data_IF_675104849327
#
_entry.id   IF_675104849327
#
_cell.length_a   1.000
_cell.length_b   1.000
_cell.length_c   1.000
_cell.angle_alpha   90.00
_cell.angle_beta   90.00
_cell.angle_gamma   90.00
#
_symmetry.space_group_name_H-M   'P 1'
#
loop_
_entity.id
_entity.type
_entity.pdbx_description
1 polymer ?
#
# COMPACT_ATOMS: atom_id res chain seq x y z
N UNK A 1 4.04 -15.31 -15.06
CA UNK A 1 3.58 -16.00 -14.14
C UNK A 1 4.66 -15.37 -12.72
N UNK A 2 4.16 -15.66 -11.30
CA UNK A 2 4.81 -15.30 -10.19
C UNK A 2 6.51 -15.58 -10.69
N UNK A 3 6.96 -17.01 -11.09
CA UNK A 3 8.10 -17.69 -11.26
C UNK A 3 8.93 -16.48 -12.33
N UNK A 4 7.85 -16.44 -13.65
CA UNK A 4 8.55 -15.22 -14.47
C UNK A 4 9.41 -13.65 -14.15
N UNK A 5 8.65 -13.22 -12.81
CA UNK A 5 9.00 -12.23 -12.56
C UNK A 5 10.42 -12.10 -11.95
N UNK A 6 10.27 -13.34 -11.18
CA UNK A 6 11.61 -13.79 -9.92
C UNK A 6 12.62 -14.36 -10.96
N UNK A 7 12.36 -14.85 -11.84
CA UNK A 7 13.42 -15.28 -12.62
C UNK A 7 14.09 -13.94 -13.28
N UNK A 8 13.42 -13.01 -13.83
CA UNK A 8 13.43 -11.44 -14.40
C UNK A 8 14.16 -11.08 -13.31
N UNK A 9 14.24 -10.90 -12.05
CA UNK A 9 14.80 -10.33 -10.85
C UNK A 9 16.28 -10.78 -10.48
N UNK A 10 16.51 -12.52 -10.81
CA UNK A 10 17.36 -12.87 -10.20
C UNK A 10 18.41 -12.95 -10.87
N UNK A 11 18.32 -12.81 -12.40
CA UNK A 11 19.28 -13.15 -13.45
C UNK A 11 20.19 -12.00 -13.39
N UNK A 12 20.07 -10.57 -13.57
CA UNK A 12 20.84 -9.46 -13.23
C UNK A 12 21.48 -9.49 -11.98
N UNK A 13 20.83 -9.81 -11.15
CA UNK A 13 21.53 -10.36 -9.43
C UNK A 13 22.66 -11.16 -9.79
N UNK A 14 22.66 -11.78 -10.63
CA UNK A 14 23.67 -12.84 -10.55
C UNK A 14 24.58 -12.79 -11.73
N UNK A 15 24.16 -12.12 -12.49
CA UNK A 15 25.26 -11.24 -13.38
C UNK A 15 26.36 -9.77 -12.83
N UNK A 16 25.46 -9.35 -12.26
CA UNK A 16 26.51 -8.45 -11.41
C UNK A 16 27.07 -8.71 -10.30
N UNK A 17 26.97 -9.68 -9.56
CA UNK A 17 27.51 -10.65 -8.71
C UNK A 17 28.89 -10.89 -8.99
N UNK A 18 28.78 -12.00 -10.17
CA UNK A 18 29.83 -12.13 -11.12
C UNK A 18 31.09 -11.52 -11.79
N UNK A 19 30.18 -10.30 -12.06
CA UNK A 19 31.12 -8.97 -12.39
C UNK A 19 32.00 -8.45 -11.36
N UNK A 20 31.02 -8.46 -10.13
CA UNK A 20 31.90 -7.69 -8.68
C UNK A 20 32.62 -8.90 -8.24
N UNK A 21 32.77 -10.06 -8.71
CA UNK A 21 33.76 -11.19 -8.06
C UNK A 21 35.18 -11.24 -9.00
N UNK A 22 34.95 -10.83 -10.30
CA UNK A 22 35.93 -11.14 -11.22
C UNK A 22 36.72 -9.85 -11.15
N UNK A 23 36.20 -8.97 -11.01
CA UNK A 23 36.50 -6.96 -10.60
C UNK A 23 37.87 -7.49 -9.51
N UNK A 24 36.88 -7.82 -8.59
CA UNK A 24 37.99 -7.94 -6.70
C UNK A 24 38.89 -8.58 -7.29
N UNK A 25 38.90 -10.06 -7.77
CA UNK A 25 40.11 -11.20 -8.18
C UNK A 25 41.52 -9.83 -8.84
N UNK A 26 41.03 -9.31 -10.14
CA UNK A 26 41.86 -8.61 -10.56
C UNK A 26 42.21 -7.58 -10.27
N UNK A 27 41.55 -6.66 -9.36
CA UNK A 27 42.10 -6.20 -8.18
C UNK A 27 42.77 -6.49 -7.17
N UNK A 28 43.12 -7.46 -6.69
CA UNK A 28 43.82 -8.43 -5.96
C UNK A 28 45.11 -8.64 -6.53
N UNK A 29 45.18 -9.51 -7.65
CA UNK A 29 46.10 -9.69 -8.71
C UNK A 29 46.96 -8.86 -8.88
N UNK A 30 46.39 -7.89 -9.23
CA UNK A 30 47.11 -6.36 -9.72
C UNK A 30 48.32 -6.03 -8.66
N UNK A 31 47.34 -5.82 -6.70
CA UNK A 31 48.06 -5.26 -5.58
C UNK A 31 48.76 -6.42 -5.54
N UNK A 32 49.04 -7.84 -5.52
CA UNK A 32 50.18 -8.92 -5.65
C UNK A 32 51.55 -8.21 -6.06
N UNK A 33 51.32 -8.05 -7.63
CA UNK A 33 52.26 -7.62 -8.55
C UNK A 33 52.89 -6.32 -8.74
N UNK A 34 51.56 -5.41 -7.81
CA UNK A 34 52.64 -3.86 -7.31
C UNK A 34 53.04 -4.13 -6.52
N UNK A 35 53.22 -4.54 -5.25
CA UNK A 35 53.81 -5.45 -4.07
C UNK A 35 55.30 -6.00 -4.92
N UNK A 36 54.79 -6.64 -5.09
CA UNK A 36 56.41 -7.67 -6.10
C UNK A 36 57.30 -6.70 -6.79
N UNK A 37 56.68 -5.60 -7.83
CA UNK A 37 57.41 -4.83 -8.87
C UNK A 37 57.98 -3.60 -7.66
N UNK A 38 57.48 -3.36 -6.32
CA UNK A 38 57.94 -2.23 -5.87
C UNK A 38 58.85 -3.21 -4.88
N UNK A 39 58.97 -4.33 -4.41
CA UNK A 39 60.44 -4.82 -3.46
C UNK A 39 61.30 -4.55 -5.10
N UNK A 40 61.14 -5.48 -5.82
CA UNK A 40 62.35 -5.45 -7.47
C UNK A 40 62.64 -3.90 -7.19
N UNK A 41 61.86 -3.19 -7.65
CA UNK A 41 62.53 -1.72 -8.18
C UNK A 41 63.14 -1.34 -7.00
N UNK A 42 62.61 -1.73 -5.70
CA UNK A 42 63.67 -0.96 -4.30
C UNK A 42 64.94 -1.50 -4.35
N UNK A 43 65.22 -2.72 -4.47
CA UNK A 43 66.36 -3.08 -4.27
C UNK A 43 67.71 -2.87 -5.95
N UNK A 44 66.67 -3.04 -6.72
CA UNK A 44 67.44 -2.42 -8.10
C UNK A 44 68.04 -0.95 -7.68
N UNK A 45 67.31 0.00 -7.05
CA UNK A 45 67.68 1.53 -6.65
C UNK A 45 69.02 1.40 -6.11
N UNK A 46 69.30 0.62 -5.12
CA UNK A 46 69.96 -0.04 -3.81
C UNK A 46 71.91 -0.34 -4.51
N UNK A 47 71.18 -0.88 -6.00
CA UNK A 47 72.38 -0.60 -6.75
C UNK A 47 72.98 0.12 -7.64
N UNK A 48 72.50 1.03 -8.25
CA UNK A 48 72.67 2.12 -8.89
C UNK A 48 73.78 3.39 -8.01
N UNK A 49 74.92 3.56 -8.34
CA UNK A 49 75.80 4.42 -8.00
C UNK A 49 76.31 5.69 -8.95
N UNK A 50 76.74 6.97 -8.60
CA UNK A 50 76.34 7.64 -6.81
C UNK A 50 75.60 9.02 -7.18
N UNK A 51 75.24 8.95 -7.88
CA UNK A 51 73.88 10.17 -7.93
C UNK A 51 72.75 9.66 -7.21
N UNK A 52 72.50 8.43 -7.07
CA UNK A 52 71.41 8.25 -6.58
C UNK A 52 69.80 8.76 -7.34
N UNK A 53 69.94 8.42 -8.31
CA UNK A 53 68.66 8.92 -9.25
C UNK A 53 67.90 8.02 -8.81
N UNK A 54 66.48 8.50 -8.47
CA UNK A 54 65.56 7.51 -7.91
C UNK A 54 64.92 7.24 -9.04
N UNK A 55 65.11 5.78 -9.73
CA UNK A 55 63.98 5.14 -10.20
C UNK A 55 62.59 5.59 -10.12
N UNK A 56 61.96 6.29 -10.88
CA UNK A 56 60.55 6.88 -10.45
C UNK A 56 59.98 6.11 -9.73
N UNK A 57 59.60 6.04 -8.87
CA UNK A 57 58.30 5.26 -8.26
C UNK A 57 56.90 6.11 -8.11
N UNK A 58 56.94 7.15 -9.26
CA UNK A 58 55.68 7.89 -9.71
C UNK A 58 54.75 6.51 -10.93
N UNK A 59 55.27 5.23 -11.54
CA UNK A 59 54.56 4.67 -12.58
C UNK A 59 54.15 3.55 -11.59
N UNK A 60 54.64 3.43 -10.42
CA UNK A 60 53.95 2.10 -9.76
C UNK A 60 52.71 2.79 -8.74
N UNK A 61 53.00 4.40 -8.26
CA UNK A 61 52.08 5.31 -7.82
C UNK A 61 50.66 5.09 -8.36
N UNK A 62 51.05 5.62 -10.06
CA UNK A 62 49.97 5.81 -11.15
C UNK A 62 49.73 4.86 -11.03
N UNK A 63 49.89 3.54 -11.26
CA UNK A 63 49.02 2.34 -11.09
C UNK A 63 48.20 1.52 -10.00
N UNK A 64 48.83 2.24 -8.52
CA UNK A 64 48.62 2.37 -7.49
C UNK A 64 46.87 2.97 -7.33
N UNK A 65 46.82 4.34 -8.13
CA UNK A 65 46.00 5.33 -7.84
C UNK A 65 45.02 5.00 -8.74
N UNK A 66 45.35 4.26 -10.21
CA UNK A 66 44.66 3.52 -11.55
C UNK A 66 43.85 2.36 -11.00
N UNK A 67 44.29 1.89 -9.57
CA UNK A 67 43.68 0.33 -9.10
C UNK A 67 42.29 0.91 -8.16
N UNK A 68 42.37 2.10 -7.82
CA UNK A 68 41.96 2.47 -6.28
C UNK A 68 40.87 3.30 -6.95
N UNK A 69 40.66 3.82 -8.01
CA UNK A 69 39.92 4.79 -8.75
C UNK A 69 39.07 4.62 -9.73
N UNK A 70 37.97 3.76 -9.68
CA UNK A 70 37.25 3.41 -10.74
C UNK A 70 35.80 4.35 -10.49
N UNK A 71 35.85 5.38 -11.23
CA UNK A 71 35.01 6.46 -11.49
C UNK A 71 34.02 6.13 -12.35
N UNK A 72 34.10 4.85 -13.05
CA UNK A 72 32.92 4.66 -13.87
C UNK A 72 32.07 3.16 -13.15
N UNK A 73 32.73 2.87 -12.79
CA UNK A 73 32.14 1.59 -11.38
C UNK A 73 31.32 2.57 -10.54
N UNK A 74 31.80 3.79 -9.91
CA UNK A 74 31.20 4.33 -8.64
C UNK A 74 29.95 5.13 -9.63
N UNK A 75 30.29 5.70 -10.93
CA UNK A 75 29.37 6.08 -11.35
C UNK A 75 28.19 4.91 -12.20
N UNK A 76 28.25 3.95 -12.23
CA UNK A 76 27.25 2.89 -12.57
C UNK A 76 26.44 2.39 -11.36
N UNK A 77 27.40 2.26 -9.94
CA UNK A 77 26.45 1.76 -9.10
C UNK A 77 25.39 2.69 -8.50
N UNK A 78 26.30 4.02 -8.17
CA UNK A 78 24.89 5.09 -7.75
C UNK A 78 23.70 5.61 -8.96
N UNK A 79 24.30 5.45 -10.70
CA UNK A 79 22.97 5.20 -11.12
C UNK A 79 21.95 4.29 -10.87
N UNK A 80 22.59 3.13 -10.80
CA UNK A 80 21.57 1.83 -10.41
C UNK A 80 20.72 2.11 -9.35
N UNK A 81 21.74 2.50 -8.32
CA UNK A 81 21.11 3.23 -6.59
C UNK A 81 20.20 3.57 -6.92
N UNK A 82 20.18 4.78 -8.19
CA UNK A 82 19.06 6.19 -8.05
C UNK A 82 17.76 5.30 -8.86
N UNK A 83 18.26 4.42 -9.82
CA UNK A 83 17.47 3.97 -10.21
C UNK A 83 16.30 3.25 -9.80
N UNK A 84 16.82 2.22 -8.84
CA UNK A 84 16.43 1.13 -7.76
C UNK A 84 15.55 2.14 -6.97
N UNK A 85 16.10 3.65 -6.29
CA UNK A 85 15.43 3.89 -5.14
C UNK A 85 14.18 4.80 -6.15
N UNK A 86 14.44 4.98 -7.21
CA UNK A 86 13.26 6.13 -8.16
C UNK A 86 12.19 4.55 -8.33
N UNK A 87 12.31 3.34 -8.91
CA UNK A 87 11.29 2.59 -8.72
C UNK A 87 10.46 1.75 -7.58
N UNK A 88 11.21 2.43 -6.45
CA UNK A 88 10.77 1.51 -5.42
C UNK A 88 9.88 2.72 -4.34
N UNK A 89 9.96 4.16 -4.83
CA UNK A 89 9.16 5.16 -4.02
C UNK A 89 7.55 4.84 -4.02
N UNK A 90 7.61 4.50 -2.80
CA UNK A 90 5.76 4.33 -2.35
C UNK A 90 4.86 5.54 -2.57
N UNK A 91 4.03 5.47 -2.95
CA UNK A 91 3.35 6.95 -3.25
C UNK A 91 2.97 7.05 -2.18
N UNK A 92 3.04 8.87 -1.78
CA UNK A 92 2.55 9.64 -0.61
C UNK A 92 1.67 8.65 0.28
N UNK A 93 0.70 8.42 -0.57
CA UNK A 93 -0.36 8.13 0.00
C UNK A 93 -0.70 6.86 0.68
N UNK A 94 0.42 5.76 0.01
CA UNK A 94 0.51 4.96 1.29
C UNK A 94 1.00 4.87 2.25
N UNK A 95 1.79 6.54 2.61
CA UNK A 95 2.61 6.42 3.83
C UNK A 95 1.36 6.94 4.89
N UNK A 96 0.50 7.29 4.25
CA UNK A 96 -0.45 8.18 4.88
C UNK A 96 -1.78 7.18 5.53
N UNK A 97 -1.99 5.90 4.61
CA UNK A 97 -2.62 5.04 5.35
C UNK A 97 -1.96 4.41 6.03
N UNK A 98 -0.59 4.03 5.60
CA UNK A 98 0.00 3.29 7.00
C UNK A 98 -0.13 3.81 8.37
N UNK A 99 0.33 4.84 8.28
CA UNK A 99 0.25 6.10 9.61
C UNK A 99 -0.90 5.96 9.95
N UNK A 100 -2.19 6.41 9.73
CA UNK A 100 -3.66 6.02 9.41
C UNK A 100 -3.75 4.49 10.53
N UNK A 101 -3.45 3.72 9.31
CA UNK A 101 -3.49 1.87 9.61
C UNK A 101 -2.92 2.01 11.22
N UNK A 102 -1.81 2.52 11.51
CA UNK A 102 -0.94 2.61 13.00
C UNK A 102 -1.37 3.38 13.84
N UNK A 103 -2.20 4.46 13.74
CA UNK A 103 -2.41 5.81 14.76
C UNK A 103 -4.20 5.59 15.61
N UNK A 104 -4.84 5.22 14.41
CA UNK A 104 -6.50 5.32 14.24
C UNK A 104 -7.24 4.73 15.44
N UNK A 105 -8.14 4.91 16.06
CA UNK A 105 -8.34 3.94 17.11
C UNK A 105 -9.49 2.86 15.89
N UNK A 106 -9.42 1.74 16.68
CA UNK A 106 -9.50 0.64 15.78
C UNK A 106 -11.16 0.13 16.34
N UNK A 107 -11.78 0.98 17.05
CA UNK A 107 -13.12 0.27 17.75
C UNK A 107 -13.09 -1.00 18.56
N UNK A 108 -12.27 -1.05 19.18
CA UNK A 108 -11.66 -2.17 19.80
C UNK A 108 -12.08 -3.41 18.79
N UNK A 109 -11.51 -3.48 17.59
CA UNK A 109 -11.87 -5.02 16.56
C UNK A 109 -10.03 -4.64 16.48
N UNK A 110 -9.79 -6.08 16.11
CA UNK A 110 -8.13 -6.68 15.87
C UNK A 110 -7.91 -6.08 14.33
N UNK A 111 -8.73 -6.07 13.28
CA UNK A 111 -8.11 -6.29 12.09
C UNK A 111 -9.87 -5.27 11.51
N UNK A 112 -9.98 -4.06 11.72
CA UNK A 112 -11.09 -3.10 11.12
C UNK A 112 -11.31 -2.97 9.84
N UNK A 113 -12.44 -3.15 9.17
CA UNK A 113 -12.81 -2.99 8.01
C UNK A 113 -14.10 -1.85 8.63
N UNK A 114 -13.23 -0.76 7.70
CA UNK A 114 -13.75 0.53 8.20
C UNK A 114 -14.80 0.70 7.07
N UNK A 115 -15.86 0.75 6.80
CA UNK A 115 -17.26 0.98 5.92
C UNK A 115 -18.72 2.02 5.80
N UNK A 116 -18.35 3.16 4.96
CA UNK A 116 -19.53 3.44 4.40
C UNK A 116 -20.90 3.13 4.63
N UNK A 117 -21.93 3.37 5.61
CA UNK A 117 -22.77 2.80 5.35
C UNK A 117 -23.96 3.77 5.26
N UNK A 118 -25.28 3.38 4.49
CA UNK A 118 -26.11 4.20 4.59
C UNK A 118 -27.98 3.91 5.08
N UNK A 119 -28.61 4.03 5.27
CA UNK A 119 -29.79 3.92 5.48
C UNK A 119 -30.98 3.87 4.54
N UNK A 120 -31.49 2.36 4.24
CA UNK A 120 -32.52 2.35 3.50
C UNK A 120 -33.59 1.67 4.03
N UNK A 121 -34.73 2.11 3.77
CA UNK A 121 -36.01 1.55 3.88
C UNK A 121 -36.25 0.24 2.70
N UNK A 122 -36.89 -1.29 3.44
CA UNK A 122 -37.23 -2.38 2.69
C UNK A 122 -38.80 -1.95 3.21
N UNK A 123 -39.87 -2.77 1.98
CA UNK A 123 -40.70 -3.59 2.13
C UNK A 123 -40.60 -4.47 2.85
N UNK A 124 -41.12 -4.83 4.24
CA UNK A 124 -40.94 -6.25 4.84
C UNK A 124 -42.45 -6.57 4.93
N UNK A 125 -42.71 -7.99 5.58
CA UNK A 125 -43.94 -8.49 6.02
C UNK A 125 -44.61 -7.93 7.54
N UNK A 126 -45.41 -7.69 7.08
CA UNK A 126 -46.37 -6.94 8.65
C UNK A 126 -46.01 -7.87 9.95
N UNK A 127 -46.16 -9.20 9.71
CA UNK A 127 -46.06 -10.23 10.72
C UNK A 127 -44.64 -10.35 11.44
N UNK A 128 -43.87 -9.52 10.62
CA UNK A 128 -42.67 -10.14 10.74
C UNK A 128 -41.91 -8.74 11.46
N UNK A 129 -40.28 -8.28 11.92
CA UNK A 129 -39.97 -7.72 12.56
C UNK A 129 -40.02 -6.25 11.61
N UNK A 130 -40.53 -5.08 11.84
CA UNK A 130 -40.70 -3.85 11.53
C UNK A 130 -40.82 -2.83 12.22
N UNK A 131 -40.15 -1.74 11.28
CA UNK A 131 -39.95 -0.35 12.29
C UNK A 131 -41.83 0.24 12.39
N UNK A 132 -42.21 0.60 11.30
CA UNK A 132 -42.84 1.30 10.94
C UNK A 132 -44.62 0.39 10.04
N UNK A 133 -45.74 1.38 9.93
CA UNK A 133 -46.67 1.15 8.42
C UNK A 133 -46.88 2.36 8.26
N UNK A 134 -46.73 2.61 6.60
CA UNK A 134 -46.93 3.63 5.51
C UNK A 134 -47.98 2.92 4.97
N UNK A 135 -48.99 3.86 4.63
CA UNK A 135 -49.93 4.14 3.63
C UNK A 135 -48.86 4.50 2.29
N UNK A 136 -49.30 4.06 1.13
CA UNK A 136 -48.64 4.21 -0.32
C UNK A 136 -49.71 3.85 -1.27
N UNK A 137 -49.96 5.05 -2.49
CA UNK A 137 -50.73 5.22 -3.26
C UNK A 137 -50.26 3.90 -4.51
N UNK A 138 -50.40 4.26 -5.74
CA UNK A 138 -50.58 3.85 -6.95
C UNK A 138 -48.99 4.05 -7.63
N UNK A 139 -48.78 4.87 -7.08
CA UNK A 139 -47.58 6.17 -7.91
C UNK A 139 -46.25 5.77 -6.74
N UNK A 140 -46.52 5.28 -5.57
CA UNK A 140 -45.53 5.41 -4.57
C UNK A 140 -45.25 6.24 -3.51
N UNK A 141 -46.49 7.35 -3.24
CA UNK A 141 -46.50 7.93 -2.87
C UNK A 141 -46.96 8.19 -1.57
N UNK A 142 -46.49 8.49 -0.30
CA UNK A 142 -46.55 7.92 1.16
C UNK A 142 -47.70 9.03 1.56
N UNK A 143 -48.68 8.27 2.04
CA UNK A 143 -49.79 8.97 2.60
C UNK A 143 -49.27 10.43 3.40
N UNK A 144 -49.69 11.63 3.77
CA UNK A 144 -50.21 12.62 4.77
C UNK A 144 -50.18 12.19 5.77
N UNK A 145 -50.05 13.26 7.26
CA UNK A 145 -50.49 12.16 8.33
C UNK A 145 -51.74 12.66 8.54
N UNK A 146 -53.14 13.46 7.75
CA UNK A 146 -54.72 13.58 8.00
C UNK A 146 -54.86 12.23 6.80
N UNK A 147 -54.45 12.29 5.41
CA UNK A 147 -54.65 11.08 5.19
C UNK A 147 -54.83 9.23 5.87
N UNK A 148 -53.30 9.43 6.25
CA UNK A 148 -52.84 8.28 7.09
C UNK A 148 -54.19 8.13 8.35
N UNK A 149 -54.58 9.08 9.01
CA UNK A 149 -55.24 9.03 10.23
C UNK A 149 -56.87 8.11 9.53
N UNK A 150 -57.02 8.43 8.60
CA UNK A 150 -58.16 8.44 7.92
C UNK A 150 -58.37 6.52 7.11
N UNK A 151 -57.30 6.81 6.82
CA UNK A 151 -56.64 5.38 6.15
C UNK A 151 -56.60 3.86 7.23
N UNK A 152 -55.77 4.59 8.64
CA UNK A 152 -56.05 3.67 9.81
C UNK A 152 -57.36 3.40 10.35
N UNK A 153 -58.41 3.99 9.69
CA UNK A 153 -59.77 3.90 10.06
C UNK A 153 -60.09 2.46 9.66
N UNK A 154 -59.90 2.08 8.21
CA UNK A 154 -60.38 0.69 7.56
C UNK A 154 -59.37 -0.28 8.49
N UNK A 155 -58.45 -0.52 8.97
CA UNK A 155 -57.89 -1.38 9.48
C UNK A 155 -58.63 -1.62 10.81
N UNK A 156 -58.66 -0.59 11.42
CA UNK A 156 -59.07 -0.64 12.58
C UNK A 156 -60.51 -1.12 12.68
N UNK A 157 -61.21 -0.76 11.84
CA UNK A 157 -63.06 -1.21 11.55
C UNK A 157 -63.09 -2.62 10.82
N UNK A 158 -62.02 -3.00 10.57
CA UNK A 158 -61.56 -4.77 9.84
C UNK A 158 -62.49 -4.83 8.39
N UNK A 159 -62.20 -3.17 7.63
CA UNK A 159 -62.83 -3.09 5.89
C UNK A 159 -61.77 -3.00 5.28
N UNK A 160 -61.92 -3.70 4.28
CA UNK A 160 -61.25 -3.16 3.15
C UNK A 160 -60.40 -1.86 2.75
N UNK A 161 -58.95 -1.53 2.71
CA UNK A 161 -58.92 -0.42 2.42
C UNK A 161 -59.12 0.07 0.95
N UNK A 162 -59.19 1.05 0.63
CA UNK A 162 -59.43 1.80 -1.11
C UNK A 162 -58.36 0.98 -1.80
N UNK A 163 -59.11 0.53 -3.01
CA UNK A 163 -58.20 -0.03 -3.91
C UNK A 163 -56.35 0.49 -4.09
N UNK A 164 -56.46 2.22 -4.69
CA UNK A 164 -55.55 2.89 -4.75
C UNK A 164 -54.44 3.31 -3.43
N UNK A 165 -54.68 2.42 -2.67
CA UNK A 165 -53.87 2.58 -1.41
C UNK A 165 -53.42 0.94 -0.95
N UNK A 166 -52.07 1.24 -0.57
CA UNK A 166 -51.72 -0.02 0.00
C UNK A 166 -50.97 0.18 1.43
N UNK A 167 -51.51 -1.06 2.13
CA UNK A 167 -50.68 -0.75 3.39
C UNK A 167 -49.22 -2.09 3.48
N UNK A 168 -48.29 -1.31 3.87
CA UNK A 168 -46.94 -1.94 3.75
C UNK A 168 -46.50 -1.69 5.41
N UNK A 169 -45.55 -2.45 5.57
CA UNK A 169 -44.89 -2.49 6.65
C UNK A 169 -43.27 -2.27 5.96
N UNK A 170 -42.40 -1.47 6.75
CA UNK A 170 -41.36 -1.14 6.47
C UNK A 170 -40.57 -1.63 7.39
N UNK A 171 -39.01 -1.51 7.33
CA UNK A 171 -37.58 -1.39 8.04
C UNK A 171 -36.61 -0.98 7.58
N UNK A 172 -35.87 -0.28 8.43
CA UNK A 172 -34.96 0.35 7.90
C UNK A 172 -33.95 -0.24 8.28
N UNK A 173 -32.57 -0.35 7.44
CA UNK A 173 -31.80 -1.28 7.18
C UNK A 173 -30.41 -0.65 6.99
N UNK A 174 -29.42 -1.14 7.24
CA UNK A 174 -28.15 -0.42 6.91
C UNK A 174 -27.53 -1.24 5.39
N UNK A 175 -27.77 -0.13 4.50
CA UNK A 175 -27.27 -0.80 3.77
C UNK A 175 -25.36 -0.48 3.28
N UNK A 176 -24.95 -1.28 2.83
CA UNK A 176 -23.43 -0.88 2.37
C UNK A 176 -22.89 -0.24 1.28
N UNK A 177 -22.02 0.86 1.67
CA UNK A 177 -22.08 1.54 -0.08
C UNK A 177 -20.16 1.16 0.02
N UNK A 178 -19.37 1.37 0.98
CA UNK A 178 -17.77 1.15 0.90
C UNK A 178 -17.04 0.79 1.93
N UNK A 179 -15.99 0.37 1.25
CA UNK A 179 -14.98 -0.19 2.57
C UNK A 179 -13.57 0.37 2.05
N UNK A 180 -13.09 0.67 3.14
CA UNK A 180 -12.05 2.05 3.35
C UNK A 180 -10.98 0.95 4.18
N UNK A 181 -10.11 1.22 3.81
CA UNK A 181 -8.75 0.50 4.90
C UNK A 181 -8.44 1.03 6.62
N UNK A 182 -8.93 2.50 6.32
CA UNK A 182 -8.68 3.61 7.54
C UNK A 182 -10.17 4.65 7.45
N UNK A 183 -10.44 4.43 8.74
CA UNK A 183 -11.61 5.98 9.07
C UNK A 183 -11.54 6.88 8.57
N UNK A 184 -10.40 7.62 8.46
CA UNK A 184 -10.03 8.84 7.37
C UNK A 184 -10.42 8.53 6.02
N UNK A 185 -10.12 7.75 5.28
CA UNK A 185 -10.81 7.09 3.88
C UNK A 185 -12.50 7.25 3.77
N UNK A 186 -13.13 6.72 4.82
CA UNK A 186 -14.39 6.74 4.91
C UNK A 186 -15.14 8.23 4.91
N UNK A 187 -14.16 8.91 5.99
CA UNK A 187 -14.60 10.61 5.98
C UNK A 187 -14.16 11.04 4.34
N UNK A 188 -13.25 11.14 3.95
CA UNK A 188 -12.49 11.29 2.73
C UNK A 188 -13.64 11.13 1.52
N UNK A 189 -14.33 9.90 1.80
CA UNK A 189 -15.75 9.66 0.83
C UNK A 189 -16.97 9.92 1.08
N UNK A 190 -16.58 10.21 2.07
CA UNK A 190 -18.47 10.90 2.54
C UNK A 190 -18.19 12.56 2.23
N UNK A 191 -16.79 13.05 2.38
CA UNK A 191 -16.78 14.71 2.12
C UNK A 191 -17.23 14.59 1.02
N UNK A 192 -16.65 13.66 -0.44
CA UNK A 192 -16.52 13.94 -1.61
C UNK A 192 -18.17 13.47 -1.99
N UNK A 193 -18.41 12.07 -1.53
CA UNK A 193 -19.93 11.78 -2.19
C UNK A 193 -21.43 11.94 -1.18
N UNK A 194 -21.22 12.21 -0.07
CA UNK A 194 -21.77 12.05 0.94
C UNK A 194 -23.16 12.45 0.80
N UNK A 195 -23.34 13.71 0.47
CA UNK A 195 -24.89 14.32 -0.68
C UNK A 195 -25.74 13.31 -1.29
N UNK A 196 -24.67 12.49 -1.72
CA UNK A 196 -25.79 11.53 -3.11
C UNK A 196 -25.93 10.13 -1.68
N UNK A 197 -26.10 10.60 -0.52
CA UNK A 197 -26.46 8.97 0.50
C UNK A 197 -27.33 9.16 1.30
N UNK A 198 -28.19 8.46 1.86
CA UNK A 198 -29.61 8.66 2.65
C UNK A 198 -28.57 8.07 4.27
N UNK A 199 -28.96 9.56 5.13
CA UNK A 199 -28.29 9.08 6.40
C UNK A 199 -27.04 8.24 6.25
N UNK A 200 -25.56 8.51 6.05
CA UNK A 200 -24.72 7.90 6.02
C UNK A 200 -24.18 7.77 6.94
N UNK A 201 -23.48 6.73 7.46
CA UNK A 201 -22.68 6.93 8.65
C UNK A 201 -21.64 5.73 8.76
N UNK A 202 -20.15 5.85 9.66
CA UNK A 202 -19.49 5.06 9.64
C UNK A 202 -19.02 4.11 10.17
N UNK A 203 -19.16 2.04 9.68
CA UNK A 203 -19.57 1.20 10.49
C UNK A 203 -17.78 0.98 10.29
N UNK A 204 -17.96 0.17 11.57
CA UNK A 204 -16.57 -0.98 11.21
C UNK A 204 -17.22 -2.79 11.83
N UNK A 205 -16.63 -3.15 10.42
CA UNK A 205 -16.75 -4.82 10.63
C UNK A 205 -15.27 -4.92 11.41
N UNK A 206 -15.90 -5.99 11.15
CA UNK A 206 -13.89 -7.32 12.01
C UNK A 206 -13.93 -8.20 10.44
N UNK A 207 -12.74 -7.65 10.11
CA UNK A 207 -11.94 -8.77 9.20
C UNK A 207 -11.65 -10.12 9.66
N UNK A 208 -11.94 -10.47 11.09
CA UNK A 208 -11.71 -11.83 11.47
C UNK A 208 -11.79 -12.98 10.15
N UNK A 209 -10.68 -13.98 10.53
CA UNK A 209 -11.16 -14.97 9.25
C UNK A 209 -10.70 -14.65 7.83
N UNK A 210 -10.74 -13.12 7.82
CA UNK A 210 -9.95 -12.83 6.25
C UNK A 210 -8.50 -12.49 6.41
N UNK A 211 -8.18 -13.83 5.63
CA UNK A 211 -6.77 -14.33 5.43
C UNK A 211 -5.67 -12.94 4.78
N UNK A 212 -6.58 -12.69 3.57
CA UNK A 212 -6.08 -11.70 2.41
C UNK A 212 -6.37 -10.46 2.74
N UNK A 213 -6.97 -9.79 3.68
CA UNK A 213 -7.43 -8.87 3.88
C UNK A 213 -6.65 -8.23 4.79
N UNK A 214 -6.38 -9.47 5.94
CA UNK A 214 -5.25 -9.27 6.77
C UNK A 214 -3.80 -9.13 6.33
N UNK A 215 -3.55 -9.53 5.49
CA UNK A 215 -2.20 -9.69 4.85
C UNK A 215 -2.18 -8.31 4.42
N UNK A 216 -2.64 -8.07 3.53
CA UNK A 216 -2.75 -6.37 3.31
C UNK A 216 -2.35 -5.58 3.68
N UNK A 217 -3.34 -5.58 4.91
CA UNK A 217 -3.78 -4.43 6.59
C UNK A 217 -1.99 -4.15 7.03
N UNK A 218 -1.39 -5.41 7.33
CA UNK A 218 -0.20 -5.71 8.23
C UNK A 218 1.38 -5.64 7.18
N UNK A 219 0.46 -5.40 5.98
CA UNK A 219 1.71 -5.07 5.36
C UNK A 219 1.69 -3.86 5.30
N UNK A 220 0.53 -2.85 5.18
CA UNK A 220 0.26 -1.80 5.10
C UNK A 220 0.84 -1.61 6.47
N UNK A 221 0.53 -1.60 7.49
CA UNK A 221 0.93 -1.13 8.85
C UNK A 221 2.57 -1.41 9.33
N UNK A 222 3.32 -2.38 8.77
CA UNK A 222 4.12 -2.25 9.16
C UNK A 222 5.14 -0.64 8.59
N UNK A 223 4.60 -0.78 7.15
CA UNK A 223 5.39 0.04 6.48
C UNK A 223 6.84 -0.47 5.91
N UNK A 224 7.39 0.59 4.92
CA UNK A 224 8.64 -0.26 4.27
C UNK A 224 10.15 0.20 5.16
N UNK A 225 9.73 0.76 6.00
CA UNK A 225 11.03 0.07 7.23
C UNK A 225 12.04 -0.68 7.66
N UNK A 226 10.78 -1.84 7.82
CA UNK A 226 11.42 -3.16 8.51
C UNK A 226 11.66 -3.99 6.77
N UNK A 227 12.27 -3.33 5.87
CA UNK A 227 12.47 -4.21 4.56
C UNK A 227 14.25 -4.22 4.61
N UNK A 228 15.12 -3.45 5.27
CA UNK A 228 16.26 -3.19 5.22
C UNK A 228 17.57 -4.15 5.88
#
# INVERSE_FOLDING_TARGET
TYESVVQQRDAPEKELADVVAESNAIKDAAKSLLSEASIIYSKYNETQQPDKDLVDMQTLHELQVAMSETPATDAFINSLMGKSVDALQIPESFKTISENIRTQDNRATSHPLFAVMQKREIVVDGEYDHDRFVWVDEEGQEASDHQKRRLDLFIKNFREPPEKWRHLAVKEINEFVTACFTEQGCKDYLDANGHNLRYPFIYVFSAHRNAEFIAIREWLAKGINDAQ
#
